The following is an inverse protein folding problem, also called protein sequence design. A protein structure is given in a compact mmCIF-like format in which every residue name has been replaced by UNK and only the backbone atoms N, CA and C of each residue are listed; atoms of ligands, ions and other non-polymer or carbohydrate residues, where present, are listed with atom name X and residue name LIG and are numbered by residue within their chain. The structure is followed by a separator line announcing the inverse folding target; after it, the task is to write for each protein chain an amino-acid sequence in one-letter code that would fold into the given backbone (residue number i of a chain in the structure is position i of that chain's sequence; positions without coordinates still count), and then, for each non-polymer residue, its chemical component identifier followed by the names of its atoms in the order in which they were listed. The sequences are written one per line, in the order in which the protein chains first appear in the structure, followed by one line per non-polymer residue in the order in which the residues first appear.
data_IF_557535751393
#
_entry.id   IF_557535751393
#
_cell.length_a   1.000
_cell.length_b   1.000
_cell.length_c   1.000
_cell.angle_alpha   90.00
_cell.angle_beta   90.00
_cell.angle_gamma   90.00
#
_symmetry.space_group_name_H-M   'P 1'
#
loop_
_entity.id
_entity.type
_entity.pdbx_description
1 polymer ?
#
# COMPACT_ATOMS: atom_id res chain seq x y z
N UNK A 1 6.69 -19.50 -10.91
CA UNK A 1 6.49 -18.73 -10.68
C UNK A 1 7.91 -17.44 -11.19
N UNK A 2 7.55 -17.13 -11.96
CA UNK A 2 9.10 -15.65 -12.50
C UNK A 2 9.00 -15.15 -11.34
N UNK A 3 10.01 -14.69 -10.36
CA UNK A 3 10.91 -14.16 -9.21
C UNK A 3 11.16 -12.62 -10.65
N UNK A 4 9.96 -12.06 -10.18
CA UNK A 4 10.38 -10.71 -10.61
C UNK A 4 12.11 -10.27 -9.92
N UNK A 5 12.56 -9.90 -10.97
CA UNK A 5 14.39 -9.70 -10.25
C UNK A 5 14.05 -8.03 -9.89
N UNK A 6 13.90 -7.66 -8.67
CA UNK A 6 14.35 -6.57 -8.66
C UNK A 6 15.51 -5.85 -8.94
N UNK A 7 16.01 -5.43 -10.08
CA UNK A 7 17.72 -4.89 -9.89
C UNK A 7 17.88 -3.63 -9.08
N UNK A 8 19.39 -3.92 -8.73
CA UNK A 8 19.62 -3.24 -7.83
C UNK A 8 19.19 -1.45 -7.84
N UNK A 9 19.37 -0.96 -8.82
CA UNK A 9 18.72 0.38 -9.68
C UNK A 9 16.84 0.87 -9.14
N UNK A 10 15.99 -0.35 -8.52
CA UNK A 10 14.66 -0.35 -8.61
C UNK A 10 14.24 -0.65 -7.15
N UNK A 11 14.64 -0.74 -6.39
CA UNK A 11 14.86 -0.69 -4.86
C UNK A 11 14.45 0.34 -3.98
N UNK A 12 13.42 0.99 -3.42
CA UNK A 12 12.52 1.40 -2.49
C UNK A 12 14.08 2.34 -1.52
N UNK A 13 14.14 3.34 -1.63
CA UNK A 13 14.60 4.11 -0.52
C UNK A 13 14.19 4.46 0.76
N UNK A 14 12.41 3.79 1.11
CA UNK A 14 12.52 4.12 2.22
C UNK A 14 11.35 3.18 2.31
N UNK A 15 10.13 2.99 3.02
CA UNK A 15 8.62 2.82 3.27
C UNK A 15 8.02 3.55 3.98
N UNK A 16 7.03 4.35 3.61
CA UNK A 16 6.15 4.58 4.69
C UNK A 16 4.38 3.72 4.42
N UNK A 17 4.69 3.16 5.96
CA UNK A 17 3.62 1.88 6.22
C UNK A 17 2.37 2.48 6.84
N UNK A 18 0.92 2.46 6.65
CA UNK A 18 -0.07 2.55 7.32
C UNK A 18 -0.71 1.61 7.88
N UNK A 19 -1.77 2.01 9.06
CA UNK A 19 -2.58 0.70 9.73
C UNK A 19 -3.69 0.48 9.34
N UNK A 20 -4.79 -0.16 9.39
CA UNK A 20 -6.25 -0.32 9.33
C UNK A 20 -6.92 0.46 10.04
N UNK A 21 -8.10 0.66 9.77
CA UNK A 21 -9.06 1.21 10.44
C UNK A 21 -8.55 1.29 11.79
N UNK A 22 -9.02 2.32 12.70
CA UNK A 22 -9.10 2.12 14.26
C UNK A 22 -7.22 1.81 14.96
N UNK A 23 -6.69 1.34 14.29
CA UNK A 23 -5.40 1.02 14.68
C UNK A 23 -4.96 2.22 14.47
N UNK A 24 -3.51 2.08 15.13
CA UNK A 24 -2.06 3.07 15.11
C UNK A 24 -1.02 2.49 14.47
N UNK A 25 0.20 3.57 14.49
CA UNK A 25 1.43 2.89 13.92
C UNK A 25 2.03 2.09 14.69
N UNK A 26 1.66 1.55 16.34
CA UNK A 26 2.34 0.64 16.78
C UNK A 26 1.65 -0.28 16.93
N UNK A 27 0.54 -0.94 15.65
CA UNK A 27 -0.43 -2.12 15.63
C UNK A 27 1.05 -3.46 15.16
N UNK A 28 0.81 -4.34 15.95
CA UNK A 28 1.69 -5.25 15.97
C UNK A 28 2.78 -6.00 14.22
N UNK A 29 1.94 -5.42 13.24
CA UNK A 29 1.73 -5.70 11.80
C UNK A 29 2.71 -4.86 10.97
N UNK A 30 2.84 -3.86 11.37
CA UNK A 30 3.89 -2.93 10.95
C UNK A 30 5.39 -2.88 12.00
N UNK A 31 5.07 -2.58 13.46
CA UNK A 31 6.06 -3.62 13.67
C UNK A 31 7.26 -4.38 13.46
N UNK A 32 6.24 -5.18 13.04
CA UNK A 32 7.21 -6.89 12.75
C UNK A 32 7.63 -6.75 11.17
N UNK A 33 6.71 -5.78 10.41
CA UNK A 33 7.92 -5.09 8.75
C UNK A 33 8.37 -4.59 9.00
N UNK A 34 8.75 -3.41 9.80
CA UNK A 34 10.00 -2.55 10.13
C UNK A 34 11.38 -3.55 10.61
N UNK A 35 10.62 -4.42 11.76
CA UNK A 35 11.63 -5.19 12.37
C UNK A 35 12.58 -6.45 11.21
N UNK A 36 11.51 -6.51 10.42
CA UNK A 36 11.73 -7.88 8.92
C UNK A 36 12.79 -7.16 8.16
N UNK A 37 13.16 -5.80 8.25
CA UNK A 37 13.57 -5.19 6.91
C UNK A 37 14.50 -4.24 7.43
N UNK A 38 15.47 -4.51 8.24
CA UNK A 38 16.11 -3.56 9.06
C UNK A 38 17.34 -2.33 8.38
N UNK A 39 17.57 -3.08 7.02
CA UNK A 39 18.43 -1.84 5.99
C UNK A 39 17.31 -0.91 6.10
N UNK A 40 15.93 -0.92 5.45
CA UNK A 40 14.91 -0.19 5.03
C UNK A 40 14.50 0.94 5.79
N UNK A 41 14.72 2.24 5.77
CA UNK A 41 14.23 3.14 6.62
C UNK A 41 12.71 3.11 6.54
N UNK A 42 11.96 2.86 7.65
CA UNK A 42 10.44 3.16 7.71
C UNK A 42 9.64 3.80 8.52
N UNK A 43 8.75 4.77 8.16
CA UNK A 43 7.80 5.57 8.52
C UNK A 43 6.86 4.60 8.91
N UNK A 44 6.70 4.74 9.96
CA UNK A 44 4.92 4.32 10.69
C UNK A 44 3.47 5.04 10.71
N UNK A 45 2.98 5.14 10.05
CA UNK A 45 1.80 6.41 10.35
C UNK A 45 0.36 6.25 11.03
N UNK A 46 0.42 6.73 11.80
CA UNK A 46 -1.31 6.93 12.44
C UNK A 46 -1.46 7.78 11.67
N UNK A 47 -3.08 7.39 10.98
CA UNK A 47 -4.01 8.17 10.38
C UNK A 47 -5.15 8.64 10.83
N UNK A 48 -5.38 8.11 12.46
CA UNK A 48 -6.53 8.79 12.86
C UNK A 48 -7.68 9.17 12.11
N UNK A 49 -8.25 8.91 11.38
CA UNK A 49 -9.60 9.09 10.22
C UNK A 49 -9.89 7.69 9.44
N UNK A 50 -10.96 7.78 9.09
CA UNK A 50 -11.62 6.58 8.30
C UNK A 50 -12.20 7.30 7.50
N UNK A 51 -11.81 8.73 6.83
CA UNK A 51 -12.10 9.29 5.62
C UNK A 51 -10.51 8.86 4.84
N UNK A 52 -10.96 8.31 3.42
CA UNK A 52 -9.84 8.59 2.69
C UNK A 52 -9.27 9.96 1.75
N UNK A 53 -10.06 10.53 1.39
CA UNK A 53 -9.60 11.61 1.10
C UNK A 53 -8.71 12.58 2.67
N UNK A 54 -8.52 12.63 3.80
CA UNK A 54 -7.82 12.64 4.48
C UNK A 54 -6.86 12.04 4.45
N UNK A 55 -6.85 10.60 4.69
CA UNK A 55 -6.04 10.21 5.42
C UNK A 55 -5.01 9.97 3.96
N UNK A 56 -5.56 10.61 2.93
CA UNK A 56 -4.36 11.01 1.47
C UNK A 56 -3.52 11.91 1.56
N UNK A 57 -4.10 12.69 2.50
CA UNK A 57 -3.64 14.06 2.74
C UNK A 57 -2.54 14.02 3.41
N UNK A 58 -2.46 12.91 4.38
CA UNK A 58 -1.70 12.89 5.30
C UNK A 58 -0.23 11.67 5.22
N UNK A 59 -0.78 11.00 4.07
CA UNK A 59 -0.07 10.19 3.70
C UNK A 59 1.04 10.95 2.86
N UNK A 60 0.86 11.95 2.00
CA UNK A 60 1.52 12.77 1.12
C UNK A 60 2.00 13.76 2.04
N UNK A 61 1.97 14.35 2.84
CA UNK A 61 2.82 14.93 3.83
C UNK A 61 3.43 14.56 4.59
N UNK A 62 3.38 13.15 5.19
CA UNK A 62 4.36 12.29 5.62
C UNK A 62 5.17 12.11 4.92
N UNK A 63 5.00 11.53 3.72
CA UNK A 63 5.87 10.95 3.06
C UNK A 63 7.07 12.07 2.49
N UNK A 64 6.19 13.16 2.13
CA UNK A 64 7.59 14.15 1.22
C UNK A 64 8.28 14.58 2.64
N UNK A 65 7.98 14.56 4.24
CA UNK A 65 8.99 15.31 5.30
C UNK A 65 9.64 13.94 5.82
N UNK A 66 9.03 12.87 5.38
CA UNK A 66 10.14 11.48 5.65
C UNK A 66 10.89 11.43 4.53
N UNK A 67 10.68 11.95 3.32
CA UNK A 67 11.87 11.78 2.03
C UNK A 67 12.79 12.52 2.17
N UNK A 68 12.47 13.96 2.86
CA UNK A 68 13.71 14.93 3.35
C UNK A 68 13.78 14.30 4.02
N UNK A 69 13.28 13.92 5.51
CA UNK A 69 14.21 13.50 6.52
C UNK A 69 15.33 12.60 6.74
N UNK A 70 15.45 11.74 5.72
CA UNK A 70 16.21 10.81 5.02
C UNK A 70 16.80 10.96 4.18
N UNK A 71 16.74 12.01 3.56
CA UNK A 71 17.76 12.78 2.36
C UNK A 71 17.54 12.30 1.08
N UNK A 72 16.54 11.67 0.39
CA UNK A 72 16.17 11.10 -0.52
C UNK A 72 14.96 11.41 -1.79
N UNK A 73 14.68 11.47 -2.42
CA UNK A 73 13.86 11.98 -4.08
C UNK A 73 12.28 11.27 -3.47
N UNK A 74 10.83 12.09 -2.83
CA UNK A 74 10.10 11.00 -3.01
C UNK A 74 9.96 10.17 -3.95
N UNK A 75 10.00 9.98 -5.10
CA UNK A 75 9.89 8.98 -5.93
C UNK A 75 10.27 7.53 -5.52
N UNK A 76 11.34 7.41 -4.65
CA UNK A 76 12.19 5.91 -4.51
C UNK A 76 11.12 6.34 -3.13
N UNK A 77 10.09 6.16 -2.49
CA UNK A 77 9.74 6.01 -1.43
C UNK A 77 8.54 5.30 -1.84
N UNK A 78 8.81 3.84 -1.17
CA UNK A 78 7.44 2.61 -1.45
C UNK A 78 6.18 3.16 -0.31
N UNK A 79 5.04 2.94 -0.85
CA UNK A 79 4.14 3.57 0.37
C UNK A 79 3.23 1.82 0.24
N UNK A 80 2.47 1.90 1.55
CA UNK A 80 1.46 0.73 2.00
C UNK A 80 0.57 0.60 3.09
N UNK A 81 -0.05 -0.16 3.10
CA UNK A 81 -0.71 -0.50 4.69
C UNK A 81 -1.57 -1.40 4.53
N UNK A 82 -2.09 -1.85 5.83
CA UNK A 82 -2.85 -3.05 5.91
C UNK A 82 -4.52 -2.21 5.74
N UNK A 83 -5.56 -3.07 5.33
CA UNK A 83 -7.03 -2.72 5.08
C UNK A 83 -7.11 -1.65 4.70
N UNK A 84 -7.72 -0.27 5.11
CA UNK A 84 -7.79 0.86 4.68
C UNK A 84 -6.79 1.67 4.97
N UNK A 85 -5.83 1.65 5.51
CA UNK A 85 -4.55 2.32 5.16
C UNK A 85 -3.90 2.19 3.67
N UNK A 86 -4.06 0.86 3.58
CA UNK A 86 -3.52 0.45 2.34
C UNK A 86 -4.38 0.81 1.15
N UNK A 87 -5.56 0.81 1.32
CA UNK A 87 -6.67 1.24 0.07
C UNK A 87 -6.32 2.94 -0.09
N UNK A 88 -6.16 3.55 1.25
CA UNK A 88 -5.55 5.28 0.91
C UNK A 88 -4.54 5.47 0.63
N UNK A 89 -3.29 4.60 0.37
CA UNK A 89 -2.08 4.57 -0.44
C UNK A 89 -2.06 4.19 -1.69
N UNK A 90 -3.46 3.09 -1.83
CA UNK A 90 -3.43 3.08 -3.55
C UNK A 90 -3.97 4.18 -4.55
N UNK A 91 -4.96 4.95 -3.39
CA UNK A 91 -6.08 5.84 -3.61
C UNK A 91 -4.91 7.17 -3.86
N UNK A 92 -4.03 7.50 -3.10
CA UNK A 92 -2.70 8.46 -2.98
C UNK A 92 -2.18 8.36 -4.30
N UNK A 93 -1.80 7.39 -4.90
CA UNK A 93 -0.82 6.96 -6.07
C UNK A 93 -1.44 7.34 -6.91
N UNK A 94 -2.92 6.64 -7.40
CA UNK A 94 -3.87 6.82 -8.41
C UNK A 94 -4.20 8.36 -8.68
N UNK A 95 -4.11 9.14 -7.19
CA UNK A 95 -4.36 10.64 -7.63
C UNK A 95 -3.06 11.39 -8.22
N UNK A 96 -1.76 10.72 -8.25
CA UNK A 96 -0.44 11.51 -8.85
C UNK A 96 0.87 11.31 -7.33
N UNK A 97 0.50 11.06 -6.48
CA UNK A 97 1.88 10.68 -5.71
C UNK A 97 2.46 9.92 -6.06
N UNK A 98 4.01 10.55 -6.37
CA UNK A 98 4.93 9.71 -7.27
C UNK A 98 5.74 8.85 -5.80
N UNK A 99 6.13 7.41 -6.43
CA UNK A 99 6.22 6.42 -5.62
C UNK A 99 7.14 5.38 -6.35
N UNK A 100 7.78 4.87 -5.91
CA UNK A 100 8.70 3.46 -6.58
C UNK A 100 8.12 2.21 -6.25
N UNK A 101 6.90 1.62 -5.64
CA UNK A 101 6.11 0.97 -5.51
C UNK A 101 4.85 0.78 -4.09
N UNK A 102 3.91 -0.27 -4.37
CA UNK A 102 2.53 -0.24 -3.49
C UNK A 102 2.79 -1.21 -2.61
N UNK A 103 2.50 -1.50 -1.41
CA UNK A 103 2.10 -2.85 -0.94
C UNK A 103 1.30 -2.75 -0.12
N UNK A 104 -0.27 -3.55 -0.74
CA UNK A 104 -1.22 -3.79 -0.16
C UNK A 104 -1.51 -4.69 0.81
N UNK A 105 -1.84 -5.24 2.32
CA UNK A 105 -1.79 -6.14 2.79
C UNK A 105 -3.42 -5.67 3.04
N UNK A 106 -3.90 -7.06 3.39
CA UNK A 106 -5.97 -7.62 3.38
C UNK A 106 -6.70 -6.51 2.76
N UNK A 107 -6.09 -5.94 1.75
CA UNK A 107 -7.05 -5.05 0.58
C UNK A 107 -8.45 -4.93 0.33
N UNK A 108 -9.33 -4.42 1.14
CA UNK A 108 -10.66 -4.21 1.03
C UNK A 108 -11.37 -3.72 -0.16
N UNK A 109 -11.38 -4.88 -0.55
CA UNK A 109 -11.85 -4.97 -2.05
C UNK A 109 -13.08 -5.10 -2.08
N UNK A 110 -14.09 -5.33 -0.91
CA UNK A 110 -15.52 -4.54 -1.04
C UNK A 110 -15.64 -4.73 0.74
N UNK A 111 -16.74 -4.10 1.15
CA UNK A 111 -17.17 -4.50 2.27
C UNK A 111 -18.04 -6.20 2.31
N UNK A 112 -17.48 -7.00 3.38
CA UNK A 112 -18.00 -8.42 3.78
C UNK A 112 -19.57 -8.45 3.06
N UNK A 113 -19.38 -9.52 2.34
CA UNK A 113 -20.66 -9.65 1.96
C UNK A 113 -21.87 -8.54 0.97
N UNK A 114 -20.83 -7.63 0.70
CA UNK A 114 -21.44 -6.53 -0.85
C UNK A 114 -20.17 -6.62 -1.78
N UNK A 115 -20.23 -7.97 -2.52
CA UNK A 115 -19.87 -8.36 -3.81
C UNK A 115 -19.54 -6.72 -4.68
N UNK A 116 -21.01 -6.17 -4.64
CA UNK A 116 -21.07 -5.35 -5.58
C UNK A 116 -19.90 -3.88 -5.71
N UNK A 117 -20.02 -3.74 -4.81
CA UNK A 117 -19.50 -2.81 -4.11
C UNK A 117 -17.48 -2.80 -4.03
N UNK A 118 -17.49 -3.28 -4.93
CA UNK A 118 -15.89 -2.71 -4.92
C UNK A 118 -15.63 -1.73 -5.31
N UNK A 119 -14.21 -1.47 -4.63
CA UNK A 119 -13.29 -0.34 -4.54
C UNK A 119 -12.19 -0.59 -5.06
N UNK A 120 -12.08 -0.69 -6.80
CA UNK A 120 -10.82 -0.74 -7.42
C UNK A 120 -11.30 0.40 -8.68
N UNK A 121 -12.36 1.16 -8.72
CA UNK A 121 -12.33 2.15 -9.48
C UNK A 121 -11.24 2.97 -10.22
N UNK A 122 -9.89 2.83 -9.45
CA UNK A 122 -8.84 3.77 -9.23
C UNK A 122 -7.28 2.88 -10.03
N UNK A 123 -7.73 1.93 -9.57
CA UNK A 123 -6.50 0.99 -10.41
C UNK A 123 -5.72 0.82 -11.73
N UNK A 124 -6.63 1.24 -12.66
CA UNK A 124 -5.87 1.88 -14.07
C UNK A 124 -5.38 2.91 -14.03
N UNK A 125 -5.40 3.76 -12.51
CA UNK A 125 -4.17 5.02 -12.15
C UNK A 125 -3.15 4.70 -11.78
N UNK A 126 -2.99 3.08 -11.21
CA UNK A 126 -1.76 2.93 -10.18
C UNK A 126 -0.76 2.29 -11.31
N UNK A 127 0.38 3.04 -11.59
CA UNK A 127 1.27 2.49 -12.76
C UNK A 127 2.55 2.36 -12.13
N UNK A 128 2.76 2.16 -10.76
CA UNK A 128 3.69 1.20 -10.19
C UNK A 128 3.86 -0.23 -9.80
N UNK A 129 4.62 -0.53 -9.67
CA UNK A 129 4.90 -2.26 -9.18
C UNK A 129 4.16 -2.26 -7.70
N UNK A 130 3.29 -3.32 -7.97
CA UNK A 130 2.09 -3.57 -6.69
C UNK A 130 2.25 -4.72 -6.38
N UNK A 131 2.36 -4.86 -4.75
CA UNK A 131 2.53 -6.04 -4.07
C UNK A 131 1.42 -6.04 -3.26
N UNK A 132 -0.01 -7.17 -3.89
CA UNK A 132 -0.61 -7.62 -2.91
C UNK A 132 -0.71 -8.82 -2.03
N UNK A 133 -0.94 -8.92 -0.47
CA UNK A 133 -0.77 -10.08 0.22
C UNK A 133 -2.37 -10.15 0.83
N UNK A 134 -3.22 -11.16 0.85
CA UNK A 134 -4.21 -11.63 1.24
C UNK A 134 -4.24 -12.74 1.97
N UNK A 135 -5.56 -12.88 3.14
CA UNK A 135 -5.58 -14.01 3.83
C UNK A 135 -6.92 -15.25 2.80
N UNK A 136 -6.63 -16.31 2.57
CA UNK A 136 -7.57 -17.24 1.67
C UNK A 136 -8.96 -16.85 2.40
N UNK A 137 -9.36 -16.71 3.46
CA UNK A 137 -10.54 -16.42 4.38
C UNK A 137 -10.74 -15.12 4.74
N UNK A 138 -10.08 -14.12 4.09
CA UNK A 138 -10.13 -12.69 4.25
C UNK A 138 -11.67 -12.51 3.54
N UNK A 139 -12.68 -11.63 4.58
CA UNK A 139 -14.18 -11.61 4.22
C UNK A 139 -14.25 -9.92 3.28
N UNK A 140 -12.86 -9.57 3.17
CA UNK A 140 -13.14 -8.30 2.65
C UNK A 140 -12.46 -8.51 1.01
N UNK A 141 -12.10 -10.07 0.80
CA UNK A 141 -11.31 -9.71 -0.81
C UNK A 141 -10.76 -11.47 -0.30
N UNK A 142 -11.29 -12.60 -0.99
CA UNK A 142 -10.95 -13.26 -1.66
C UNK A 142 -9.82 -13.75 -3.26
N UNK A 143 -8.74 -14.71 -2.46
CA UNK A 143 -7.54 -14.55 -3.78
C UNK A 143 -8.49 -14.89 -5.18
N UNK A 144 -9.29 -14.96 -5.33
CA UNK A 144 -10.42 -15.36 -6.72
C UNK A 144 -10.79 -14.14 -7.24
N UNK A 145 -11.44 -13.37 -6.11
CA UNK A 145 -12.24 -11.89 -6.04
C UNK A 145 -10.84 -10.90 -6.50
N UNK A 146 -9.43 -11.36 -6.36
CA UNK A 146 -8.64 -10.05 -6.69
C UNK A 146 -8.23 -10.82 -7.92
N UNK A 147 -8.04 -11.97 -8.40
CA UNK A 147 -7.26 -12.34 -9.73
C UNK A 147 -8.19 -12.09 -10.44
N UNK A 148 -9.92 -11.47 -10.85
CA UNK A 148 -10.50 -10.98 -11.61
C UNK A 148 -10.05 -9.38 -11.58
N UNK A 149 -9.80 -8.45 -10.92
CA UNK A 149 -9.10 -7.27 -11.02
C UNK A 149 -7.61 -6.71 -11.00
N UNK A 150 -6.91 -7.87 -10.68
CA UNK A 150 -5.64 -7.53 -10.90
C UNK A 150 -4.95 -6.94 -11.83
N UNK A 151 -5.06 -7.15 -13.16
CA UNK A 151 -5.15 -6.77 -14.33
C UNK A 151 -5.46 -5.36 -14.75
N UNK A 152 -6.38 -5.06 -14.05
CA UNK A 152 -6.49 -3.31 -14.18
C UNK A 152 -5.25 -2.48 -13.86
N UNK A 153 -4.53 -2.95 -12.68
CA UNK A 153 -3.70 -2.45 -12.34
C UNK A 153 -2.36 -2.10 -13.28
N UNK A 154 -2.35 -0.74 -13.94
CA UNK A 154 -1.47 -0.53 -14.92
C UNK A 154 0.41 -0.66 -14.82
N UNK A 155 0.59 -0.70 -13.26
CA UNK A 155 1.67 -1.52 -13.12
C UNK A 155 2.09 -2.66 -12.95
N UNK A 156 3.17 -3.58 -13.09
CA UNK A 156 3.46 -4.66 -12.67
C UNK A 156 2.65 -4.98 -11.09
N UNK A 157 2.10 -6.41 -11.28
CA UNK A 157 1.50 -6.69 -9.87
C UNK A 157 2.14 -8.22 -9.78
N UNK A 158 1.92 -8.43 -8.39
CA UNK A 158 2.18 -10.00 -7.35
C UNK A 158 1.79 -9.93 -6.50
N UNK A 159 0.78 -11.34 -6.22
CA UNK A 159 0.03 -11.25 -5.44
C UNK A 159 0.73 -12.45 -4.44
N UNK A 160 0.54 -13.04 -3.11
CA UNK A 160 1.05 -13.74 -2.02
C UNK A 160 -0.24 -13.52 -1.28
#
# INVERSE_FOLDING_TARGET
MTKAAFTKKSRPAGLVITPGASADRDHAMLLAIEHGIPELPVLRLTLATTSVPNAVKKIIEAGLNFADEIGVNPNKLAYGGRSFGGRACSVAVAEGLAAAALVLLSYPLHPPGKLDKLRVGHFPAIGVPTLLVSGEKDPFGKPDEFAAHLSAIAGQTTMA
#
